data_IF_495582384287
#
_entry.id   IF_495582384287
#
_cell.length_a   1.000
_cell.length_b   1.000
_cell.length_c   1.000
_cell.angle_alpha   90.00
_cell.angle_beta   90.00
_cell.angle_gamma   90.00
#
_symmetry.space_group_name_H-M   'P 1'
#
loop_
_entity.id
_entity.type
_entity.pdbx_description
1 polymer ?
#
# COMPACT_ATOMS: atom_id res chain seq x y z
N UNK A 1 -3.77 7.31 14.28
CA UNK A 1 -3.22 8.24 14.53
C UNK A 1 -2.86 8.52 15.96
N UNK A 2 -1.58 8.48 16.71
CA UNK A 2 -1.34 8.54 18.01
C UNK A 2 -1.55 10.51 18.24
N UNK A 3 -1.32 10.49 19.90
CA UNK A 3 -1.53 11.69 20.05
C UNK A 3 0.08 12.55 19.68
N UNK A 4 1.21 11.81 19.95
CA UNK A 4 2.55 11.83 19.89
C UNK A 4 2.87 12.54 17.94
N UNK A 5 1.92 11.47 17.07
CA UNK A 5 1.99 11.72 15.78
C UNK A 5 1.26 12.89 15.34
N UNK A 6 0.35 13.42 16.03
CA UNK A 6 -0.77 14.36 15.66
C UNK A 6 0.18 15.96 15.88
N UNK A 7 1.29 15.59 17.38
CA UNK A 7 2.26 16.52 17.57
C UNK A 7 2.94 16.89 16.77
N UNK A 8 4.17 15.49 16.53
CA UNK A 8 4.93 15.73 14.93
C UNK A 8 4.13 16.67 13.64
N UNK A 9 2.89 16.24 13.75
CA UNK A 9 2.54 16.69 12.29
C UNK A 9 2.49 18.16 12.29
N UNK A 10 1.68 18.71 13.51
CA UNK A 10 1.41 20.13 13.66
C UNK A 10 2.74 20.94 14.01
N UNK A 11 3.79 20.03 13.80
CA UNK A 11 4.82 20.89 14.19
C UNK A 11 5.59 21.25 12.70
N UNK A 12 5.30 19.99 11.72
CA UNK A 12 6.25 19.91 10.79
C UNK A 12 5.30 20.66 9.61
N UNK A 13 3.99 20.69 9.54
CA UNK A 13 2.89 21.56 9.00
C UNK A 13 2.57 22.15 9.23
N UNK A 14 2.56 23.08 10.78
CA UNK A 14 1.93 23.95 11.23
C UNK A 14 0.58 23.45 12.06
N UNK A 15 0.25 24.57 13.23
CA UNK A 15 -1.11 23.91 13.53
C UNK A 15 -2.05 24.81 13.02
N UNK A 16 -2.04 25.91 12.26
CA UNK A 16 -3.46 26.54 11.62
C UNK A 16 -3.31 25.93 10.44
N UNK A 17 -2.53 24.70 9.88
CA UNK A 17 -2.88 24.09 8.64
C UNK A 17 -4.35 23.11 8.62
N UNK A 18 -5.23 23.46 7.77
CA UNK A 18 -6.33 22.36 7.57
C UNK A 18 -5.79 21.34 7.06
N UNK A 19 -6.56 19.71 7.61
CA UNK A 19 -5.94 18.43 7.15
C UNK A 19 -6.20 18.47 5.51
N UNK A 20 -7.51 19.20 5.03
CA UNK A 20 -7.36 19.45 3.51
C UNK A 20 -6.05 20.14 2.64
N UNK A 21 -5.14 20.99 3.40
CA UNK A 21 -4.35 22.24 3.18
C UNK A 21 -3.32 20.96 3.42
N UNK A 22 -2.86 19.88 3.94
CA UNK A 22 -1.89 19.72 4.42
C UNK A 22 -1.99 18.23 3.31
N UNK A 23 -3.18 17.33 2.81
CA UNK A 23 -3.74 16.60 2.17
C UNK A 23 -2.98 16.49 0.57
N UNK A 24 -3.09 18.49 -0.06
CA UNK A 24 -2.96 18.92 -1.09
C UNK A 24 -1.45 19.06 -1.27
N UNK A 25 -1.04 19.42 -0.11
CA UNK A 25 0.72 19.49 0.09
C UNK A 25 1.70 18.58 0.16
N UNK A 26 1.08 16.78 0.80
CA UNK A 26 1.66 15.94 0.81
C UNK A 26 1.07 15.21 -1.14
N UNK A 27 -0.05 15.30 -1.05
CA UNK A 27 0.11 14.71 -2.39
C UNK A 27 0.58 15.47 -3.74
N UNK A 28 1.25 16.61 -3.44
CA UNK A 28 1.84 17.20 -5.01
C UNK A 28 1.34 16.64 -5.96
N UNK A 29 1.74 16.28 -7.02
CA UNK A 29 1.72 15.73 -8.34
C UNK A 29 0.99 13.91 -8.51
N UNK A 30 0.89 13.62 -7.32
CA UNK A 30 0.43 11.83 -7.14
C UNK A 30 -1.39 12.79 -6.85
N UNK A 31 -1.83 12.67 -7.87
CA UNK A 31 -3.36 12.50 -8.62
C UNK A 31 -4.53 11.55 -8.78
N UNK A 32 -3.62 10.70 -9.45
CA UNK A 32 -4.09 9.71 -9.64
C UNK A 32 -4.36 8.61 -8.78
N UNK A 33 -5.84 7.93 -8.71
CA UNK A 33 -5.46 6.48 -7.61
C UNK A 33 -4.80 5.37 -8.09
N UNK A 34 -3.93 5.05 -7.19
CA UNK A 34 -3.52 3.58 -7.74
C UNK A 34 -4.18 2.53 -8.16
N UNK A 35 -4.36 1.85 -9.09
CA UNK A 35 -5.07 0.89 -9.26
C UNK A 35 -4.90 -0.47 -8.75
N UNK A 36 -3.77 -0.74 -8.83
CA UNK A 36 -3.48 -2.15 -8.16
C UNK A 36 -3.24 -2.47 -6.57
N UNK A 37 -3.67 -1.03 -5.49
CA UNK A 37 -4.05 -1.16 -4.41
C UNK A 37 -4.81 0.06 -4.22
N UNK A 38 -5.60 0.23 -4.87
CA UNK A 38 -7.15 1.21 -4.77
C UNK A 38 -6.58 2.27 -3.70
N UNK A 39 -5.83 3.28 -3.89
CA UNK A 39 -5.67 3.97 -2.74
C UNK A 39 -5.25 3.44 -1.56
N UNK A 40 -4.85 2.41 -1.01
CA UNK A 40 -4.96 1.80 0.29
C UNK A 40 -3.16 2.21 0.80
N UNK A 41 -2.36 1.90 -0.34
CA UNK A 41 -0.77 2.49 -0.19
C UNK A 41 -0.30 0.81 0.32
N UNK A 42 -1.30 0.01 0.16
CA UNK A 42 -0.67 -1.78 0.65
C UNK A 42 -1.59 -2.84 -0.32
N UNK A 43 -1.04 -3.84 -0.62
CA UNK A 43 -1.42 -5.30 -1.01
C UNK A 43 -1.39 -6.42 0.08
N UNK A 44 -2.62 -6.85 -0.14
CA UNK A 44 -2.75 -8.26 0.60
C UNK A 44 -1.63 -9.53 -0.12
N UNK A 45 -1.11 -9.86 1.04
CA UNK A 45 -0.07 -11.44 0.56
C UNK A 45 -0.19 -12.04 0.86
N UNK A 46 -0.53 -13.65 0.70
CA UNK A 46 -0.90 -15.40 1.36
C UNK A 46 0.65 -15.17 1.63
N UNK A 47 0.78 -16.07 2.65
CA UNK A 47 2.04 -16.38 2.40
C UNK A 47 1.91 -17.69 3.79
N UNK A 48 3.05 -18.91 3.58
CA UNK A 48 2.73 -20.25 4.62
C UNK A 48 3.96 -19.66 5.56
N UNK A 49 3.11 -19.48 6.79
CA UNK A 49 3.70 -19.40 8.13
C UNK A 49 3.94 -20.90 8.81
N UNK A 50 3.82 -21.78 8.00
CA UNK A 50 4.19 -22.90 9.02
C UNK A 50 5.74 -23.00 9.41
N UNK A 51 5.62 -23.80 10.59
CA UNK A 51 7.32 -24.01 11.15
C UNK A 51 8.25 -24.47 10.32
N UNK A 52 9.51 -24.60 9.90
CA UNK A 52 10.15 -25.10 9.57
C UNK A 52 10.84 -26.18 10.37
N UNK A 53 11.19 -27.95 9.70
CA UNK A 53 11.90 -28.61 10.65
C UNK A 53 10.74 -29.68 11.64
N UNK A 54 9.78 -29.46 11.20
CA UNK A 54 8.70 -30.11 12.26
C UNK A 54 8.16 -31.55 10.99
N UNK A 55 8.00 -32.52 11.16
CA UNK A 55 7.91 -33.86 10.73
C UNK A 55 6.66 -33.82 9.74
N UNK A 56 6.20 -32.63 9.44
CA UNK A 56 4.68 -32.46 8.66
C UNK A 56 5.14 -30.98 7.86
N UNK A 57 6.21 -30.29 8.26
CA UNK A 57 6.47 -29.81 6.96
C UNK A 57 7.04 -29.80 5.44
N UNK A 58 6.20 -29.67 4.61
CA UNK A 58 5.96 -29.71 3.96
C UNK A 58 5.04 -30.25 2.97
N UNK A 59 4.00 -30.81 3.55
CA UNK A 59 2.35 -31.15 3.29
C UNK A 59 1.30 -30.54 4.43
N UNK A 60 1.79 -29.77 5.50
CA UNK A 60 0.83 -29.08 6.25
C UNK A 60 1.05 -27.73 6.00
N UNK A 61 0.40 -26.73 5.82
CA UNK A 61 0.26 -25.28 5.74
C UNK A 61 -0.18 -24.48 6.38
N UNK A 62 0.52 -23.35 7.56
CA UNK A 62 -0.57 -22.21 7.62
C UNK A 62 -0.43 -20.88 7.29
N UNK A 63 -1.56 -20.46 6.17
CA UNK A 63 -2.42 -19.69 5.22
C UNK A 63 -2.39 -18.71 6.32
N UNK A 64 -0.88 -17.23 5.99
CA UNK A 64 -1.38 -16.14 7.07
C UNK A 64 -1.33 -15.26 5.67
N UNK A 65 -2.13 -14.26 6.07
CA UNK A 65 -2.41 -13.09 4.87
C UNK A 65 -1.53 -11.80 5.86
N UNK A 66 -0.43 -11.08 5.40
CA UNK A 66 0.09 -10.13 5.33
C UNK A 66 -0.05 -9.12 4.25
N UNK A 67 -0.59 -7.77 5.06
CA UNK A 67 -0.29 -6.32 4.00
C UNK A 67 1.10 -5.83 4.17
N UNK A 68 1.47 -5.87 2.45
CA UNK A 68 2.90 -5.37 2.22
C UNK A 68 2.72 -4.12 1.42
N UNK A 69 3.71 -3.14 1.63
CA UNK A 69 3.58 -1.66 0.41
C UNK A 69 3.08 -2.33 -0.93
N UNK A 70 2.26 -1.13 -1.40
CA UNK A 70 2.00 -1.36 -2.10
C UNK A 70 3.07 -0.84 -3.94
N UNK A 71 4.63 -1.88 -4.58
CA UNK A 71 5.30 -2.03 -5.33
C UNK A 71 4.89 -0.79 -6.27
N UNK A 72 4.30 -0.38 -6.87
CA UNK A 72 3.20 0.19 -8.08
C UNK A 72 3.58 1.75 -7.61
N UNK A 73 3.04 2.10 -6.22
CA UNK A 73 2.65 3.44 -5.76
C UNK A 73 3.43 3.75 -4.55
N UNK A 74 4.74 2.73 -4.53
CA UNK A 74 5.65 2.23 -2.63
C UNK A 74 4.43 3.28 -1.76
N UNK A 75 3.73 2.65 -1.55
CA UNK A 75 2.91 2.83 -0.41
C UNK A 75 2.17 4.00 -0.21
N UNK A 76 2.50 5.24 -1.18
CA UNK A 76 1.49 6.47 -1.21
C UNK A 76 0.13 6.21 -1.38
N UNK A 77 -0.38 5.11 -2.09
CA UNK A 77 -1.73 5.08 -2.92
C UNK A 77 -2.35 5.74 -3.89
N UNK A 78 -1.21 6.61 -4.18
CA UNK A 78 -1.75 7.58 -5.37
C UNK A 78 -0.07 7.49 -6.15
N UNK A 79 -0.86 8.11 -7.35
CA UNK A 79 0.91 8.12 -8.52
C UNK A 79 0.82 9.24 -9.52
N UNK A 80 1.57 10.07 -10.04
CA UNK A 80 2.00 11.21 -10.76
C UNK A 80 1.21 10.80 -12.16
N UNK A 81 1.28 9.27 -12.41
CA UNK A 81 1.02 8.88 -13.84
C UNK A 81 -0.11 8.39 -13.49
N UNK A 82 -1.37 8.29 -14.64
CA UNK A 82 -2.59 7.24 -14.95
C UNK A 82 -2.05 5.72 -15.42
N UNK A 83 -1.88 4.49 -14.27
CA UNK A 83 -1.54 3.33 -14.68
C UNK A 83 -3.20 3.17 -15.25
N UNK A 84 -3.17 2.40 -16.14
CA UNK A 84 -3.99 1.36 -17.11
C UNK A 84 -4.05 0.17 -17.26
N UNK A 85 -4.81 -0.76 -16.87
CA UNK A 85 -3.91 -2.05 -17.19
C UNK A 85 -3.49 -2.63 -18.74
N UNK A 86 -2.87 -3.05 -19.19
CA UNK A 86 -2.00 -3.53 -20.20
C UNK A 86 -2.97 -4.79 -20.15
N UNK A 87 -4.40 -4.87 -21.05
CA UNK A 87 -4.83 -6.34 -21.56
C UNK A 87 -4.13 -6.78 -22.84
N UNK A 88 -4.01 -8.02 -22.08
CA UNK A 88 -2.41 -8.78 -23.35
C UNK A 88 -3.90 -9.87 -23.46
N UNK A 89 -4.25 -9.84 -24.56
CA UNK A 89 -5.18 -10.95 -25.34
C UNK A 89 -4.13 -11.95 -25.87
N UNK A 90 -3.97 -13.10 -24.64
CA UNK A 90 -3.21 -14.05 -24.86
C UNK A 90 -4.64 -14.64 -26.16
N UNK A 91 -4.02 -14.56 -27.44
CA UNK A 91 -4.62 -15.28 -28.16
C UNK A 91 -4.25 -16.94 -27.78
N UNK A 92 -5.08 -17.62 -28.26
CA UNK A 92 -4.82 -19.20 -27.79
C UNK A 92 -4.06 -19.05 -29.61
N UNK A 93 -2.85 -19.41 -29.94
CA UNK A 93 -2.31 -20.34 -31.00
C UNK A 93 -2.14 -22.06 -30.00
#
# INVERSE_FOLDING_TARGET
MKINEAIALSKDYGANTTLGALVKQIQGNKIHKCPKCSGSGKVAVKYDDYPPGLPDSGWAHKWITKYVECDLCHGEGYTEHEYKPRMVQDGWE
#
